data_IF_961859891879
#
_entry.id   IF_961859891879
#
_cell.length_a   1.000
_cell.length_b   1.000
_cell.length_c   1.000
_cell.angle_alpha   90.00
_cell.angle_beta   90.00
_cell.angle_gamma   90.00
#
_symmetry.space_group_name_H-M   'P 1'
#
loop_
_entity.id
_entity.type
_entity.pdbx_description
1 polymer ?
#
# COMPACT_ATOMS: atom_id res chain seq x y z
N UNK A 1 -23.67 -1.54 5.85
CA UNK A 1 -22.78 -2.23 4.69
C UNK A 1 -21.89 -2.94 5.69
N UNK A 2 -21.26 -4.18 5.13
CA UNK A 2 -20.68 -5.30 5.25
C UNK A 2 -18.98 -5.28 4.55
N UNK A 3 -18.10 -5.13 5.76
CA UNK A 3 -17.26 -5.29 5.26
C UNK A 3 -16.36 -6.50 4.44
N UNK A 4 -15.60 -6.61 3.39
CA UNK A 4 -15.15 -7.90 2.95
C UNK A 4 -13.79 -8.09 3.95
N UNK A 5 -13.56 -9.49 4.41
CA UNK A 5 -12.21 -9.40 4.88
C UNK A 5 -12.03 -11.29 4.50
N UNK A 6 -10.81 -11.68 4.86
CA UNK A 6 -10.06 -12.99 4.84
C UNK A 6 -10.50 -13.94 5.73
N UNK A 7 -11.59 -13.37 6.58
CA UNK A 7 -12.06 -14.75 7.96
C UNK A 7 -12.93 -15.25 7.27
N UNK A 8 -12.34 -16.28 6.47
CA UNK A 8 -13.22 -17.40 6.31
C UNK A 8 -14.22 -18.15 7.20
N UNK A 9 -15.23 -17.51 7.46
CA UNK A 9 -16.30 -18.82 8.03
C UNK A 9 -17.14 -19.05 7.16
N UNK A 10 -16.58 -20.72 6.44
CA UNK A 10 -17.19 -21.50 5.79
C UNK A 10 -17.36 -21.20 3.62
N UNK A 11 -16.17 -21.32 3.20
CA UNK A 11 -16.19 -21.93 1.98
C UNK A 11 -16.33 -21.04 1.15
N UNK A 12 -17.68 -19.90 1.37
CA UNK A 12 -18.40 -19.02 0.36
C UNK A 12 -17.95 -17.59 0.22
N UNK A 13 -16.64 -17.36 1.86
CA UNK A 13 -16.06 -16.01 2.02
C UNK A 13 -14.92 -15.85 1.39
N UNK A 14 -14.54 -17.42 1.00
CA UNK A 14 -12.84 -16.85 0.23
C UNK A 14 -13.12 -16.65 -0.91
N UNK A 15 -14.49 -16.75 -1.48
CA UNK A 15 -15.16 -16.91 -3.23
C UNK A 15 -15.11 -14.84 -3.35
N UNK A 16 -15.25 -14.70 -2.26
CA UNK A 16 -15.92 -13.21 -1.93
C UNK A 16 -15.01 -11.96 -1.90
N UNK A 17 -14.00 -12.49 -0.80
CA UNK A 17 -13.19 -11.89 -0.46
C UNK A 17 -11.92 -12.14 -2.32
N UNK A 18 -11.43 -13.04 -3.11
CA UNK A 18 -11.06 -13.07 -4.56
C UNK A 18 -11.33 -12.57 -5.15
N UNK A 19 -12.81 -12.63 -5.41
CA UNK A 19 -13.46 -11.78 -6.28
C UNK A 19 -13.72 -9.84 -6.39
N UNK A 20 -13.56 -9.64 -4.41
CA UNK A 20 -13.17 -8.07 -4.44
C UNK A 20 -11.81 -7.75 -4.25
N UNK A 21 -10.62 -8.49 -3.64
CA UNK A 21 -9.55 -7.82 -2.80
C UNK A 21 -8.43 -8.60 -3.77
N UNK A 22 -8.44 -9.82 -4.10
CA UNK A 22 -7.65 -10.52 -5.24
C UNK A 22 -8.00 -10.02 -6.60
N UNK A 23 -8.64 -9.34 -7.41
CA UNK A 23 -8.85 -9.32 -8.65
C UNK A 23 -8.76 -7.90 -8.78
N UNK A 24 -8.35 -7.08 -10.04
CA UNK A 24 -8.08 -5.78 -10.90
C UNK A 24 -9.46 -4.90 -10.66
N UNK A 25 -9.79 -4.05 -10.38
CA UNK A 25 -10.96 -2.94 -10.85
C UNK A 25 -10.05 -1.97 -11.83
N UNK A 26 -10.83 -2.08 -13.20
CA UNK A 26 -10.28 -1.27 -14.24
C UNK A 26 -10.94 0.24 -13.55
N UNK A 27 -10.20 1.38 -14.44
CA UNK A 27 -10.99 2.91 -14.27
C UNK A 27 -12.51 2.67 -14.83
N UNK A 28 -13.20 3.23 -14.56
CA UNK A 28 -14.83 3.08 -14.40
C UNK A 28 -15.24 4.76 -14.74
N UNK A 29 -16.30 4.66 -15.61
CA UNK A 29 -16.34 6.16 -16.01
C UNK A 29 -17.68 6.42 -14.46
N UNK A 30 -17.48 7.67 -13.98
CA UNK A 30 -18.69 8.12 -13.24
C UNK A 30 -19.51 9.60 -13.53
N UNK A 31 -20.63 9.73 -13.34
CA UNK A 31 -21.42 10.88 -13.51
C UNK A 31 -20.91 11.64 -11.97
N UNK A 32 -21.29 12.65 -12.02
CA UNK A 32 -20.91 13.64 -10.76
C UNK A 32 -21.85 12.97 -9.61
N UNK A 33 -22.99 12.66 -9.45
CA UNK A 33 -24.18 12.43 -9.17
C UNK A 33 -23.47 10.32 -8.37
N UNK A 34 -23.00 10.15 -9.04
CA UNK A 34 -22.35 8.52 -8.77
C UNK A 34 -21.23 8.95 -8.16
N UNK A 35 -20.12 9.77 -8.33
CA UNK A 35 -19.11 10.15 -7.18
C UNK A 35 -19.57 10.49 -6.25
N UNK A 36 -20.09 11.43 -5.83
CA UNK A 36 -20.41 12.02 -4.85
C UNK A 36 -21.08 10.88 -3.86
N UNK A 37 -22.15 9.95 -4.40
CA UNK A 37 -22.80 8.96 -3.88
C UNK A 37 -21.78 7.90 -3.13
N UNK A 38 -20.66 7.78 -4.11
CA UNK A 38 -19.78 6.82 -3.58
C UNK A 38 -18.85 7.50 -2.56
N UNK A 39 -18.74 8.30 -2.81
CA UNK A 39 -17.91 9.12 -1.49
C UNK A 39 -18.20 9.03 0.22
N UNK A 40 -19.66 9.31 -0.03
CA UNK A 40 -20.55 9.14 0.91
C UNK A 40 -20.74 7.67 1.11
N UNK A 41 -20.87 6.70 0.71
CA UNK A 41 -20.68 5.07 0.91
C UNK A 41 -19.42 4.68 1.69
N UNK A 42 -18.36 5.62 0.90
CA UNK A 42 -16.54 5.68 1.13
C UNK A 42 -16.67 5.94 3.04
N UNK A 43 -16.83 7.37 2.91
CA UNK A 43 -16.78 7.67 4.39
C UNK A 43 -18.02 6.99 5.68
N UNK A 44 -18.74 6.75 5.49
CA UNK A 44 -19.66 6.01 6.17
C UNK A 44 -18.80 4.22 6.14
N UNK A 45 -18.40 4.03 5.26
CA UNK A 45 -17.82 2.79 5.78
C UNK A 45 -16.63 3.13 6.70
N UNK A 46 -15.55 3.63 6.65
CA UNK A 46 -14.54 4.94 6.96
C UNK A 46 -15.39 4.47 8.90
N UNK A 47 -16.23 5.56 9.35
CA UNK A 47 -16.86 5.58 10.36
C UNK A 47 -17.13 4.45 10.91
N UNK A 48 -17.84 3.52 9.78
CA UNK A 48 -18.55 1.72 10.51
C UNK A 48 -17.17 0.73 11.04
N UNK A 49 -15.78 1.27 10.53
CA UNK A 49 -14.61 0.45 10.25
C UNK A 49 -13.37 1.14 10.68
N UNK A 50 -13.53 1.51 11.71
CA UNK A 50 -12.38 2.54 12.03
C UNK A 50 -10.74 2.64 12.03
N UNK A 51 -10.29 3.11 10.68
CA UNK A 51 -8.99 3.09 10.05
C UNK A 51 -8.56 4.37 9.26
N UNK A 52 -7.15 4.40 8.84
CA UNK A 52 -6.94 5.93 8.31
C UNK A 52 -7.89 5.99 6.41
N UNK A 53 -8.09 4.25 6.26
CA UNK A 53 -8.06 4.33 4.55
C UNK A 53 -9.55 3.43 4.15
N UNK A 54 -10.34 3.46 2.95
CA UNK A 54 -11.27 2.28 2.47
C UNK A 54 -11.25 2.26 1.23
N UNK A 55 -10.83 1.18 0.53
CA UNK A 55 -11.26 1.20 -0.89
C UNK A 55 -12.72 0.63 -1.12
N UNK A 56 -13.06 1.26 -2.19
CA UNK A 56 -14.66 0.38 -2.76
C UNK A 56 -14.65 -0.80 -2.86
N UNK A 57 -13.74 -1.67 -3.35
CA UNK A 57 -13.78 -3.17 -2.94
C UNK A 57 -13.82 -3.78 -1.71
N UNK A 58 -13.14 -3.13 -0.47
CA UNK A 58 -13.35 -3.42 0.80
C UNK A 58 -14.83 -3.49 1.13
N UNK A 59 -15.89 -2.63 0.52
CA UNK A 59 -17.50 -2.79 0.96
C UNK A 59 -18.00 -3.55 -0.31
N UNK A 60 -17.22 -4.03 -1.31
CA UNK A 60 -17.91 -5.09 -2.12
C UNK A 60 -18.57 -4.58 -3.22
N UNK A 61 -17.79 -3.29 -3.54
CA UNK A 61 -18.21 -2.16 -4.59
C UNK A 61 -17.11 -2.22 -5.83
N UNK A 62 -17.37 -2.93 -6.98
CA UNK A 62 -16.21 -2.67 -7.98
C UNK A 62 -16.45 -1.94 -8.66
N UNK A 63 -15.75 -0.60 -8.02
CA UNK A 63 -15.58 0.90 -8.50
C UNK A 63 -14.01 1.05 -8.08
N UNK A 64 -13.53 1.78 -8.76
CA UNK A 64 -12.13 1.90 -8.96
C UNK A 64 -12.09 3.50 -8.13
N UNK A 65 -11.91 3.48 -6.94
CA UNK A 65 -12.10 4.61 -5.83
C UNK A 65 -11.54 3.82 -4.91
N UNK A 66 -11.29 5.09 -3.65
CA UNK A 66 -10.51 5.41 -2.25
C UNK A 66 -10.89 5.97 -1.46
N UNK A 67 -11.51 6.55 -0.42
CA UNK A 67 -11.49 7.34 0.71
C UNK A 67 -10.15 6.86 1.73
N UNK A 68 -9.44 8.46 2.30
CA UNK A 68 -8.52 8.12 3.15
C UNK A 68 -8.93 9.75 3.99
N UNK A 69 -8.89 9.28 5.42
CA UNK A 69 -9.08 10.29 6.32
C UNK A 69 -8.03 10.07 7.31
N UNK A 70 -6.60 11.25 7.71
CA UNK A 70 -6.25 11.04 8.30
C UNK A 70 -5.91 12.45 9.47
N UNK A 71 -5.88 12.42 10.54
CA UNK A 71 -5.22 13.57 11.79
C UNK A 71 -6.90 13.57 12.16
N UNK A 72 -6.91 14.68 12.84
CA UNK A 72 -8.13 15.14 13.78
C UNK A 72 -9.03 16.13 13.41
N UNK A 73 -10.33 16.59 13.84
CA UNK A 73 -10.68 17.63 12.82
C UNK A 73 -10.18 19.06 12.75
N UNK A 74 -9.17 19.42 13.24
CA UNK A 74 -8.79 20.70 13.36
C UNK A 74 -7.54 20.22 12.10
N UNK A 75 -7.02 19.74 12.14
CA UNK A 75 -6.04 19.07 11.22
C UNK A 75 -5.75 18.41 10.35
N UNK A 76 -6.95 17.40 10.29
CA UNK A 76 -6.80 16.42 9.53
C UNK A 76 -7.29 16.31 7.94
N UNK A 77 -6.89 15.78 7.12
CA UNK A 77 -6.54 15.64 5.35
C UNK A 77 -7.64 14.11 5.27
N UNK A 78 -8.50 14.64 4.53
CA UNK A 78 -9.58 13.84 3.68
C UNK A 78 -8.88 13.91 2.04
N UNK A 79 -8.84 12.88 1.64
CA UNK A 79 -8.42 12.60 0.30
C UNK A 79 -9.38 11.39 -1.06
N UNK A 80 -10.56 12.07 -1.20
CA UNK A 80 -11.90 10.65 -1.78
C UNK A 80 -10.79 10.65 -3.54
N UNK A 81 -10.11 9.76 -4.06
CA UNK A 81 -9.31 9.40 -5.33
C UNK A 81 -10.50 8.71 -6.42
N UNK A 82 -11.00 9.27 -7.37
CA UNK A 82 -11.40 8.28 -8.71
C UNK A 82 -10.80 7.89 -9.82
N UNK A 83 -10.57 6.79 -9.76
CA UNK A 83 -9.66 6.24 -10.66
C UNK A 83 -7.88 6.01 -10.63
N UNK A 84 -7.30 6.10 -9.39
CA UNK A 84 -6.64 6.41 -8.92
C UNK A 84 -5.36 5.50 -9.15
N UNK A 85 -4.42 5.56 -10.16
CA UNK A 85 -3.46 5.19 -10.86
C UNK A 85 -2.05 5.33 -9.93
N UNK A 86 -0.92 4.64 -9.29
CA UNK A 86 0.29 4.86 -9.57
C UNK A 86 0.87 4.90 -11.05
N UNK A 87 1.66 5.99 -11.43
CA UNK A 87 1.95 6.15 -12.48
C UNK A 87 3.65 6.09 -12.27
N UNK A 88 4.30 6.69 -11.57
CA UNK A 88 5.27 6.41 -11.40
C UNK A 88 5.48 5.84 -9.55
N UNK A 89 6.64 5.19 -9.36
CA UNK A 89 7.48 4.54 -8.15
C UNK A 89 9.05 4.87 -7.54
N UNK A 90 9.56 5.44 -6.75
CA UNK A 90 10.58 5.25 -6.66
C UNK A 90 11.54 3.67 -6.04
N UNK A 91 12.60 3.79 -6.74
CA UNK A 91 13.33 2.38 -6.04
C UNK A 91 13.71 1.69 -4.62
N UNK A 92 13.89 3.28 -4.23
CA UNK A 92 13.97 3.46 -2.83
C UNK A 92 12.60 2.79 -1.46
N UNK A 93 12.70 1.88 -1.10
CA UNK A 93 11.77 1.50 -0.21
C UNK A 93 11.57 2.00 0.90
N UNK A 94 10.74 2.21 1.85
CA UNK A 94 10.60 2.06 3.60
C UNK A 94 10.17 1.14 3.97
N UNK A 95 10.37 0.90 5.12
CA UNK A 95 9.95 -0.68 5.92
C UNK A 95 8.94 0.17 6.98
N UNK A 96 7.47 -0.54 6.91
CA UNK A 96 6.69 0.22 7.97
C UNK A 96 5.64 -1.00 8.43
N UNK A 97 4.83 -0.92 9.70
CA UNK A 97 4.28 -1.93 9.98
C UNK A 97 2.95 -1.39 9.62
N UNK A 98 2.29 -2.32 8.98
CA UNK A 98 0.84 -2.08 8.49
C UNK A 98 -0.15 -3.20 9.16
N UNK A 99 -1.71 -2.87 9.23
CA UNK A 99 -2.54 -3.34 9.06
C UNK A 99 -3.36 -3.29 8.41
N UNK A 100 -4.73 -4.18 7.98
CA UNK A 100 -5.78 -3.81 7.02
C UNK A 100 -6.84 -4.46 7.77
N UNK A 101 -7.92 -3.74 7.17
CA UNK A 101 -8.96 -4.00 7.81
C UNK A 101 -9.97 -5.31 7.42
N UNK A 102 -9.41 -5.69 6.28
CA UNK A 102 -9.68 -6.53 5.12
C UNK A 102 -8.98 -8.06 5.52
N UNK A 103 -8.00 -7.86 6.31
CA UNK A 103 -7.44 -8.75 6.87
C UNK A 103 -7.27 -8.89 9.02
N UNK A 104 -8.14 -8.46 9.43
CA UNK A 104 -8.14 -8.60 10.70
C UNK A 104 -7.02 -9.25 11.70
N UNK A 105 -6.52 -10.05 11.70
CA UNK A 105 -5.18 -10.40 12.44
C UNK A 105 -3.96 -9.30 12.11
N UNK A 106 -4.12 -8.76 11.26
CA UNK A 106 -2.70 -7.71 10.81
C UNK A 106 -2.90 -6.29 11.92
N UNK A 107 -4.53 -5.79 12.49
CA UNK A 107 -4.60 -5.13 13.39
C UNK A 107 -3.72 -5.08 14.27
N UNK A 108 -4.28 -6.47 15.27
CA UNK A 108 -3.50 -7.32 16.46
C UNK A 108 -1.92 -6.97 16.25
N UNK A 109 -1.39 -7.83 14.75
CA UNK A 109 -0.40 -7.89 14.45
C UNK A 109 0.39 -7.64 13.14
N UNK A 110 0.31 -6.71 13.17
CA UNK A 110 0.64 -5.72 11.80
C UNK A 110 1.91 -6.21 11.39
N UNK A 111 1.66 -6.42 9.76
CA UNK A 111 2.88 -7.11 8.93
C UNK A 111 3.93 -6.05 8.39
N UNK A 112 5.11 -6.23 8.79
CA UNK A 112 5.98 -5.31 8.23
C UNK A 112 6.10 -5.53 6.57
N UNK A 113 6.19 -4.36 6.03
CA UNK A 113 6.15 -4.11 4.38
C UNK A 113 7.01 -3.20 3.77
N UNK A 114 7.10 -3.58 2.69
CA UNK A 114 7.92 -2.07 2.09
C UNK A 114 7.12 -0.85 1.08
N UNK A 115 7.33 0.16 1.47
CA UNK A 115 6.49 0.88 0.50
C UNK A 115 7.48 1.44 -0.52
N UNK A 116 7.26 2.15 -1.46
CA UNK A 116 7.80 3.28 -2.27
C UNK A 116 7.93 4.41 -1.92
N UNK A 117 9.56 5.04 -1.16
CA UNK A 117 9.43 6.13 -0.49
C UNK A 117 8.84 7.34 -1.50
N UNK A 118 8.94 7.83 -2.91
CA UNK A 118 7.90 8.11 -3.73
C UNK A 118 7.12 7.46 -4.60
N UNK A 119 5.64 8.27 -4.52
CA UNK A 119 5.26 7.96 -5.86
C UNK A 119 4.38 9.05 -6.43
N UNK A 120 4.23 8.97 -7.75
CA UNK A 120 3.13 9.59 -8.55
C UNK A 120 2.02 9.00 -8.37
N UNK A 121 0.63 9.49 -8.65
CA UNK A 121 -0.36 8.87 -8.66
C UNK A 121 -1.53 10.35 -9.49
N UNK A 122 -2.08 9.25 -11.31
CA UNK A 122 -3.14 9.91 -11.76
C UNK A 122 -4.50 9.56 -11.05
N UNK A 123 -5.45 10.72 -10.64
CA UNK A 123 -6.38 10.52 -10.63
C UNK A 123 -7.80 11.00 -11.54
N UNK A 124 -8.77 10.79 -11.51
CA UNK A 124 -9.49 11.87 -12.12
C UNK A 124 -10.50 12.88 -12.07
N UNK A 125 -10.57 12.88 -10.47
CA UNK A 125 -11.08 14.21 -9.73
C UNK A 125 -9.54 14.86 -9.52
N UNK A 126 -8.76 14.47 -9.11
CA UNK A 126 -7.64 15.80 -8.68
C UNK A 126 -6.17 15.46 -9.96
N UNK A 127 -6.22 14.63 -10.42
CA UNK A 127 -5.26 14.84 -11.46
C UNK A 127 -4.17 14.25 -10.92
N UNK A 128 -2.92 14.75 -11.30
CA UNK A 128 -1.75 14.32 -10.74
C UNK A 128 -1.50 14.32 -9.43
N UNK A 129 -1.30 13.36 -8.30
CA UNK A 129 -0.85 14.38 -7.22
C UNK A 129 0.79 13.25 -6.72
N UNK A 130 1.28 14.02 -5.80
CA UNK A 130 2.78 12.94 -5.91
C UNK A 130 3.18 12.90 -4.01
N UNK A 131 3.40 11.98 -3.53
CA UNK A 131 3.54 11.61 -2.31
C UNK A 131 4.98 11.47 -1.81
N UNK A 132 5.28 11.66 -0.78
CA UNK A 132 6.87 11.22 -0.82
C UNK A 132 6.57 11.28 0.91
N UNK A 133 7.91 10.03 1.20
CA UNK A 133 7.93 9.48 2.55
C UNK A 133 9.47 10.49 2.83
N UNK A 134 9.80 10.71 4.27
CA UNK A 134 11.21 11.42 4.66
C UNK A 134 11.72 10.61 5.20
N UNK A 135 12.70 9.05 4.07
CA UNK A 135 13.12 8.02 5.22
C UNK A 135 14.45 8.80 5.93
N UNK A 136 14.69 9.97 6.18
CA UNK A 136 15.69 10.75 6.74
C UNK A 136 15.03 10.91 8.29
N UNK A 137 13.56 10.92 8.50
CA UNK A 137 13.24 12.22 9.52
C UNK A 137 12.33 11.15 9.87
N UNK A 138 11.73 9.77 9.69
CA UNK A 138 11.00 8.81 9.80
C UNK A 138 11.86 7.81 9.99
N UNK A 139 11.30 6.56 10.60
CA UNK A 139 11.34 5.52 11.37
C UNK A 139 10.41 4.74 11.83
N UNK A 140 10.38 3.17 11.49
CA UNK A 140 9.59 2.68 11.16
C UNK A 140 9.11 2.53 12.66
N UNK A 141 9.78 2.23 14.01
CA UNK A 141 9.74 2.17 15.36
C UNK A 141 9.32 3.70 16.19
N UNK A 142 9.33 4.47 15.15
CA UNK A 142 8.64 5.93 15.90
C UNK A 142 7.47 6.68 15.32
N UNK A 143 7.11 7.69 15.82
CA UNK A 143 5.86 8.10 15.09
C UNK A 143 6.83 8.85 13.96
N UNK A 144 6.18 8.92 12.89
CA UNK A 144 6.24 9.07 11.55
C UNK A 144 5.29 10.29 11.39
N UNK A 145 5.44 10.84 10.03
CA UNK A 145 5.30 11.94 9.32
C UNK A 145 3.58 12.25 9.40
N UNK A 146 3.09 13.16 8.95
CA UNK A 146 1.95 12.99 8.35
C UNK A 146 2.25 12.99 6.99
N UNK A 147 2.94 12.97 6.25
CA UNK A 147 3.26 13.11 4.89
C UNK A 147 3.75 11.63 4.74
N UNK A 148 4.58 11.06 5.27
CA UNK A 148 4.48 9.78 5.49
C UNK A 148 3.17 8.94 5.04
N UNK A 149 2.81 8.69 6.48
CA UNK A 149 1.53 7.82 6.70
C UNK A 149 0.82 8.16 5.46
N UNK A 150 0.46 9.65 4.95
CA UNK A 150 -0.63 9.31 4.02
C UNK A 150 0.07 8.72 2.70
N UNK A 151 1.59 8.44 2.67
CA UNK A 151 2.37 7.85 1.43
C UNK A 151 1.90 6.56 1.64
N UNK A 152 1.69 6.20 2.35
CA UNK A 152 1.85 4.61 2.38
C UNK A 152 0.32 4.34 2.66
N UNK A 153 -0.89 5.02 2.98
CA UNK A 153 -1.92 4.78 2.97
C UNK A 153 -2.36 4.70 1.60
N UNK A 154 -2.20 5.92 0.90
CA UNK A 154 -2.61 5.44 -0.60
C UNK A 154 -2.10 4.71 -1.17
N UNK A 155 -0.60 4.34 -1.18
CA UNK A 155 -0.08 3.24 -1.64
C UNK A 155 -1.04 1.77 -1.70
N UNK A 156 -1.12 1.38 0.04
CA UNK A 156 -2.36 0.80 0.63
C UNK A 156 -3.61 0.39 -0.60
N UNK A 157 -4.59 1.88 -0.48
CA UNK A 157 -5.70 1.96 -0.75
C UNK A 157 -5.63 1.73 -2.48
N UNK A 158 -4.78 2.01 -3.05
CA UNK A 158 -4.46 2.22 -4.51
C UNK A 158 -3.93 0.58 -4.98
N UNK A 159 -3.78 -0.35 -3.65
CA UNK A 159 -3.15 -2.04 -3.77
C UNK A 159 -4.14 -2.85 -4.21
N UNK A 160 -5.55 -2.38 -3.27
CA UNK A 160 -6.77 -3.04 -2.88
C UNK A 160 -7.40 -3.03 -4.05
N UNK A 161 -7.45 -1.79 -4.48
CA UNK A 161 -7.81 -1.77 -6.21
C UNK A 161 -7.27 -2.37 -7.61
N UNK A 162 -5.88 -2.62 -7.44
CA UNK A 162 -5.37 -3.53 -8.05
C UNK A 162 -5.31 -4.87 -8.01
N UNK A 163 -6.00 -5.42 -6.54
CA UNK A 163 -6.07 -7.19 -6.69
C UNK A 163 -5.02 -7.30 -5.34
N UNK A 164 -4.19 -6.69 -4.90
CA UNK A 164 -3.11 -6.75 -4.11
C UNK A 164 -3.48 -5.88 -2.57
N UNK A 165 -2.68 -7.37 -1.71
CA UNK A 165 -2.99 -7.30 -0.35
C UNK A 165 -1.41 -6.67 0.19
N UNK A 166 -1.72 -6.43 1.92
CA UNK A 166 -0.64 -6.32 2.56
C UNK A 166 0.32 -7.21 2.73
N UNK A 167 -0.15 -8.49 2.48
CA UNK A 167 0.69 -9.90 2.25
C UNK A 167 1.34 -9.88 1.16
N UNK A 168 0.92 -9.47 0.01
CA UNK A 168 2.03 -9.45 -1.08
C UNK A 168 3.49 -8.15 -1.04
N UNK A 169 2.84 -7.34 -0.11
CA UNK A 169 4.29 -6.50 0.39
C UNK A 169 4.95 -6.73 1.79
N UNK A 170 5.05 -7.96 1.98
CA UNK A 170 5.76 -8.43 3.00
C UNK A 170 6.92 -7.99 3.09
N UNK A 171 7.73 -7.71 3.92
CA UNK A 171 9.16 -7.32 3.89
C UNK A 171 9.92 -8.80 4.28
N UNK A 172 10.15 -9.62 3.70
CA UNK A 172 10.75 -10.61 4.42
C UNK A 172 12.55 -10.60 3.81
N UNK A 173 12.90 -10.78 5.10
CA UNK A 173 14.78 -10.90 5.56
C UNK A 173 14.82 -12.59 4.87
N UNK A 174 13.86 -13.40 4.60
CA UNK A 174 14.26 -14.75 4.16
C UNK A 174 14.39 -14.21 2.70
N UNK A 175 15.41 -13.86 2.03
CA UNK A 175 16.03 -13.64 0.49
C UNK A 175 15.67 -14.52 -0.35
N UNK A 176 14.37 -14.83 -0.82
CA UNK A 176 13.71 -15.92 -1.33
C UNK A 176 14.83 -16.88 -1.82
N UNK A 177 15.20 -18.13 -2.08
CA UNK A 177 16.36 -18.69 -2.66
C UNK A 177 15.94 -18.80 -4.02
N UNK A 178 15.47 -17.50 -5.26
CA UNK A 178 15.87 -17.50 -6.29
C UNK A 178 16.68 -17.42 -7.17
N UNK A 179 17.77 -16.94 -6.25
CA UNK A 179 19.52 -16.77 -6.44
C UNK A 179 19.98 -17.76 -5.97
N UNK A 180 21.45 -18.52 -6.40
CA UNK A 180 22.23 -19.28 -5.86
C UNK A 180 22.87 -18.95 -5.11
N UNK A 181 22.62 -17.67 -4.33
CA UNK A 181 23.86 -17.21 -3.39
C UNK A 181 23.51 -17.58 -1.87
N UNK A 182 24.04 -18.29 -1.31
CA UNK A 182 24.48 -18.31 0.04
C UNK A 182 24.40 -17.20 1.42
N UNK A 183 23.90 -17.68 2.32
CA UNK A 183 24.10 -16.30 3.23
C UNK A 183 25.36 -14.84 3.38
N UNK A 184 26.21 -16.24 3.33
CA UNK A 184 27.80 -15.42 3.43
C UNK A 184 28.70 -15.11 2.10
N UNK A 185 27.80 -15.28 0.59
CA UNK A 185 28.56 -15.18 -0.58
C UNK A 185 28.85 -13.50 -0.73
N UNK A 186 29.76 -13.07 -0.99
CA UNK A 186 29.79 -11.73 -1.68
C UNK A 186 29.31 -11.91 -3.17
N UNK A 187 28.24 -10.57 -3.57
CA UNK A 187 27.21 -10.47 -4.39
C UNK A 187 27.89 -8.92 -4.87
N UNK A 188 27.70 -8.68 -6.37
CA UNK A 188 28.31 -7.12 -6.20
C UNK A 188 26.41 -6.53 -6.88
N UNK A 189 26.06 -5.46 -6.08
CA UNK A 189 25.31 -4.61 -5.96
C UNK A 189 25.16 -3.15 -6.76
N UNK A 190 24.59 -2.79 -7.51
CA UNK A 190 24.41 -1.56 -8.13
C UNK A 190 23.49 -0.46 -7.58
N UNK A 191 23.92 0.62 -7.72
CA UNK A 191 23.24 1.84 -7.02
C UNK A 191 22.45 2.07 -8.13
N UNK A 192 21.46 3.02 -7.62
CA UNK A 192 20.20 3.92 -8.60
C UNK A 192 21.44 4.51 -9.40
N UNK A 193 22.51 5.31 -9.13
CA UNK A 193 23.57 6.77 -9.51
C UNK A 193 24.21 5.57 -10.37
N UNK A 194 25.18 4.32 -10.24
CA UNK A 194 25.36 3.21 -11.27
C UNK A 194 26.48 2.99 -10.17
N UNK A 195 26.75 3.25 -9.27
CA UNK A 195 27.90 2.95 -7.97
C UNK A 195 27.90 1.10 -8.04
N UNK A 196 29.02 0.80 -7.91
CA UNK A 196 29.12 -0.73 -7.92
C UNK A 196 29.84 -0.57 -6.27
N UNK A 197 28.87 -1.64 -5.44
CA UNK A 197 29.37 -1.99 -3.94
C UNK A 197 29.70 -3.53 -3.92
N UNK A 198 30.60 -4.37 -3.31
CA UNK A 198 30.81 -5.61 -2.86
C UNK A 198 30.08 -5.94 -1.57
N UNK A 199 29.19 -6.65 -1.60
CA UNK A 199 28.66 -7.08 0.21
C UNK A 199 28.30 -8.19 0.14
N UNK A 200 28.13 -8.54 1.30
CA UNK A 200 27.78 -10.53 1.60
C UNK A 200 26.53 -10.49 1.54
N UNK A 201 25.79 -11.63 0.66
CA UNK A 201 24.43 -11.91 0.36
C UNK A 201 23.42 -11.66 1.69
N UNK A 202 23.78 -11.85 2.90
CA UNK A 202 22.70 -11.70 3.97
C UNK A 202 22.41 -9.90 4.55
N UNK A 203 23.35 -9.11 3.61
CA UNK A 203 23.19 -7.48 3.67
C UNK A 203 22.56 -6.85 2.47
N UNK A 204 22.35 -7.49 1.41
CA UNK A 204 21.67 -7.46 0.32
C UNK A 204 20.28 -6.85 0.70
N UNK A 205 19.60 -7.18 1.46
CA UNK A 205 18.09 -6.18 1.76
C UNK A 205 18.62 -4.85 2.21
N UNK A 206 19.43 -4.55 2.98
CA UNK A 206 19.41 -3.04 3.27
C UNK A 206 20.16 -2.42 2.17
N UNK A 207 20.60 -3.11 1.12
CA UNK A 207 20.96 -2.30 0.13
C UNK A 207 19.54 -2.11 -1.45
N UNK A 208 18.60 -3.32 -1.15
CA UNK A 208 17.56 -3.09 -1.60
C UNK A 208 16.98 -1.89 -1.11
N UNK A 209 16.79 -2.00 0.06
CA UNK A 209 15.80 -0.77 0.66
C UNK A 209 16.16 0.82 0.04
N UNK A 210 17.33 1.07 -0.37
CA UNK A 210 18.02 2.03 -0.85
C UNK A 210 18.43 2.29 -2.39
N UNK A 211 17.21 1.17 -3.16
CA UNK A 211 17.56 0.93 -4.52
C UNK A 211 18.20 0.18 -5.32
N UNK A 212 19.51 -0.75 -4.54
CA UNK A 212 20.58 -0.87 -5.13
C UNK A 212 20.04 -1.91 -5.98
N UNK A 213 20.35 -2.87 -7.10
CA UNK A 213 19.73 -4.11 -7.19
C UNK A 213 21.29 -4.85 -7.57
N UNK A 214 21.11 -6.38 -7.39
CA UNK A 214 22.06 -7.47 -7.76
C UNK A 214 22.56 -7.44 -9.07
N UNK A 215 24.29 -7.05 -9.49
CA UNK A 215 24.34 -7.16 -11.14
C UNK A 215 25.14 -8.45 -11.54
#
# INVERSE_FOLDING_TARGET
MKLITDKASNGLQSNVFSEFLLTRVPKTEFTAIEANELEETLKAGLHQYPGLGISATQLGIKKRACYIKFGDEETGRELFLLNPVITERSKEGFLFYEGCLSIPKTIEKPLKTIRSCKIKVQTDNLGELEFEINPEGDKVDERVSMETMMTVIVQHEIDHLDGITIKDRIYSTTITKKNNYGRNDKIVMKSPTGELVEVKYKKANDYFLKGYEIV
#
